data_IF_296895979516
#
_entry.id   IF_296895979516
#
_cell.length_a   1.000
_cell.length_b   1.000
_cell.length_c   1.000
_cell.angle_alpha   90.00
_cell.angle_beta   90.00
_cell.angle_gamma   90.00
#
_symmetry.space_group_name_H-M   'P 1'
#
loop_
_entity.id
_entity.type
_entity.pdbx_description
1 polymer ?
#
# COMPACT_ATOMS: atom_id res chain seq x y z
N UNK A 1 14.21 -27.93 -13.56
CA UNK A 1 13.87 -28.59 -11.99
C UNK A 1 13.30 -27.57 -11.56
N UNK A 2 12.10 -27.79 -10.39
CA UNK A 2 11.64 -26.89 -9.53
C UNK A 2 12.27 -26.59 -8.01
N UNK A 3 12.83 -24.90 -8.52
CA UNK A 3 14.24 -24.03 -7.35
C UNK A 3 13.04 -24.26 -5.98
N UNK A 4 11.86 -23.39 -6.49
CA UNK A 4 11.39 -23.02 -5.31
C UNK A 4 10.29 -24.04 -4.42
N UNK A 5 9.99 -25.17 -5.05
CA UNK A 5 8.67 -26.18 -4.78
C UNK A 5 8.40 -26.38 -3.64
N UNK A 6 9.49 -25.72 -2.30
CA UNK A 6 9.68 -26.16 -0.78
C UNK A 6 8.38 -25.30 -0.58
N UNK A 7 8.44 -23.72 -1.02
CA UNK A 7 7.18 -22.64 -0.73
C UNK A 7 6.23 -23.27 -0.88
N UNK A 8 5.80 -23.82 -2.23
CA UNK A 8 4.47 -24.48 -2.66
C UNK A 8 3.16 -24.34 -1.04
N UNK A 9 2.33 -23.17 -1.75
CA UNK A 9 0.84 -23.31 -0.39
C UNK A 9 1.57 -22.52 0.63
N UNK A 10 2.87 -22.07 0.62
CA UNK A 10 3.33 -20.96 1.54
C UNK A 10 3.14 -19.56 1.33
N UNK A 11 3.09 -18.49 2.57
CA UNK A 11 3.26 -17.23 2.08
C UNK A 11 4.20 -17.05 1.80
N UNK A 12 4.62 -16.29 1.28
CA UNK A 12 5.84 -15.76 1.26
C UNK A 12 5.82 -14.25 0.06
N UNK A 13 7.29 -13.62 0.73
CA UNK A 13 7.16 -12.54 0.11
C UNK A 13 9.09 -12.63 -1.21
N UNK A 14 8.49 -11.82 -2.35
CA UNK A 14 9.54 -12.38 -3.16
C UNK A 14 9.85 -10.55 -4.09
N UNK A 15 11.20 -10.24 -3.53
CA UNK A 15 11.89 -9.43 -3.97
C UNK A 15 12.69 -9.99 -5.94
N UNK A 16 11.38 -8.96 -6.81
CA UNK A 16 12.22 -8.94 -7.92
C UNK A 16 12.51 -8.29 -9.13
N UNK A 17 12.98 -7.94 -9.77
CA UNK A 17 13.01 -7.13 -10.93
C UNK A 17 12.84 -6.78 -11.84
N UNK A 18 12.35 -5.56 -12.28
CA UNK A 18 11.76 -5.14 -13.35
C UNK A 18 12.53 -4.00 -14.00
N UNK A 19 13.43 -4.59 -15.02
CA UNK A 19 14.32 -3.46 -15.67
C UNK A 19 15.09 -3.01 -14.98
N UNK A 20 15.36 -1.79 -14.04
CA UNK A 20 16.22 -0.99 -13.31
C UNK A 20 15.94 -1.17 -11.79
N UNK A 21 14.48 -1.64 -11.67
CA UNK A 21 14.06 -1.73 -10.58
C UNK A 21 13.51 -2.57 -9.76
N UNK A 22 13.83 -3.00 -8.39
CA UNK A 22 13.70 -4.26 -7.73
C UNK A 22 12.04 -3.78 -6.91
N UNK A 23 11.05 -4.49 -7.13
CA UNK A 23 9.79 -4.63 -6.47
C UNK A 23 9.54 -5.76 -5.80
N UNK A 24 8.72 -5.74 -4.64
CA UNK A 24 8.27 -6.61 -3.70
C UNK A 24 6.86 -6.95 -4.07
N UNK A 25 6.97 -8.32 -4.27
CA UNK A 25 5.32 -9.23 -4.35
C UNK A 25 5.32 -10.20 -3.22
N UNK A 26 4.11 -10.11 -2.81
CA UNK A 26 3.89 -10.99 -1.61
C UNK A 26 2.41 -11.42 -2.17
N UNK A 27 2.44 -12.85 -1.55
CA UNK A 27 1.28 -13.94 -2.08
C UNK A 27 1.45 -15.29 -1.51
N UNK A 28 0.31 -15.87 -1.78
CA UNK A 28 0.82 -17.73 -1.55
C UNK A 28 1.29 -18.58 -2.81
N UNK A 29 2.42 -19.19 -2.50
CA UNK A 29 3.17 -19.66 -3.39
C UNK A 29 2.13 -21.07 -3.88
N UNK A 30 1.76 -20.74 -5.17
CA UNK A 30 0.95 -21.73 -5.90
C UNK A 30 1.50 -22.33 -7.07
N UNK A 31 2.38 -22.11 -7.28
CA UNK A 31 3.00 -22.92 -8.77
C UNK A 31 4.82 -22.81 -9.38
N UNK A 32 5.27 -23.39 -9.17
CA UNK A 32 6.37 -23.53 -9.91
C UNK A 32 6.39 -24.28 -11.14
N UNK A 33 7.32 -23.94 -12.40
CA UNK A 33 7.18 -24.33 -13.37
C UNK A 33 8.46 -24.78 -14.14
N UNK A 34 9.33 -24.47 -12.79
CA UNK A 34 10.86 -24.43 -13.46
C UNK A 34 11.43 -23.73 -14.27
N UNK A 35 10.71 -22.49 -14.41
CA UNK A 35 11.03 -21.12 -15.35
C UNK A 35 10.25 -19.70 -14.95
N UNK A 36 9.36 -20.05 -14.23
CA UNK A 36 8.46 -18.47 -13.50
C UNK A 36 7.71 -19.53 -12.25
N UNK A 37 7.94 -18.95 -11.49
CA UNK A 37 7.02 -18.68 -9.91
C UNK A 37 5.92 -18.42 -10.29
N UNK A 38 4.73 -18.99 -9.66
CA UNK A 38 3.33 -18.25 -9.51
C UNK A 38 2.61 -18.16 -8.07
N UNK A 39 2.56 -16.46 -7.84
CA UNK A 39 1.60 -15.93 -6.39
C UNK A 39 0.56 -15.95 -6.93
N UNK A 40 -0.40 -15.97 -5.93
CA UNK A 40 -1.70 -15.76 -6.03
C UNK A 40 -2.31 -14.50 -4.55
N UNK A 41 -2.81 -14.02 -4.69
CA UNK A 41 -3.11 -12.81 -3.83
C UNK A 41 -4.65 -12.48 -3.86
N UNK A 42 -5.45 -12.95 -2.76
CA UNK A 42 -6.90 -12.48 -2.84
C UNK A 42 -6.92 -11.22 -2.11
N UNK A 43 -7.63 -10.21 -2.82
CA UNK A 43 -8.42 -9.25 -2.05
C UNK A 43 -9.68 -8.47 -2.41
N UNK A 44 -10.09 -7.61 -1.76
CA UNK A 44 -11.58 -7.25 -1.30
C UNK A 44 -12.08 -5.84 -2.05
N UNK A 45 -12.62 -5.46 -3.16
CA UNK A 45 -12.41 -3.97 -3.56
C UNK A 45 -13.27 -3.97 -3.58
N UNK A 46 -14.52 -3.05 -2.89
CA UNK A 46 -15.94 -2.76 -3.05
C UNK A 46 -16.69 -3.59 -2.75
N UNK A 47 -16.56 -4.21 -1.78
CA UNK A 47 -17.22 -5.75 -2.03
C UNK A 47 -17.26 -6.51 -2.39
N UNK A 48 -15.90 -6.56 -3.74
CA UNK A 48 -15.92 -7.86 -4.18
C UNK A 48 -14.82 -8.18 -4.46
N UNK A 49 -14.50 -9.29 -4.21
CA UNK A 49 -13.71 -10.47 -3.97
C UNK A 49 -12.69 -10.38 -5.45
N UNK A 50 -11.63 -10.28 -5.14
CA UNK A 50 -10.51 -10.40 -6.44
C UNK A 50 -9.44 -10.73 -6.50
N UNK A 51 -8.86 -11.76 -7.05
CA UNK A 51 -7.77 -12.56 -6.94
C UNK A 51 -6.63 -11.71 -8.16
N UNK A 52 -5.15 -11.24 -7.60
CA UNK A 52 -4.11 -11.14 -8.30
C UNK A 52 -3.47 -11.84 -8.30
N UNK A 53 -3.07 -12.89 -9.50
CA UNK A 53 -1.72 -14.09 -10.02
C UNK A 53 -0.64 -12.59 -10.77
N UNK A 54 0.86 -13.14 -9.82
CA UNK A 54 1.95 -12.84 -10.53
C UNK A 54 2.09 -14.13 -11.05
N UNK A 55 2.87 -13.54 -12.22
CA UNK A 55 4.18 -14.84 -12.76
C UNK A 55 5.31 -13.72 -12.55
N UNK A 56 6.23 -14.75 -11.88
CA UNK A 56 7.52 -14.00 -12.18
C UNK A 56 8.69 -14.97 -12.67
N UNK A 57 9.20 -14.42 -13.64
CA UNK A 57 10.70 -15.42 -14.36
C UNK A 57 11.84 -15.32 -13.17
N UNK A 58 12.12 -16.90 -13.16
CA UNK A 58 13.58 -17.19 -12.23
C UNK A 58 14.71 -16.25 -12.26
N UNK A 59 14.64 -15.87 -13.22
CA UNK A 59 15.93 -14.83 -14.10
C UNK A 59 15.50 -13.56 -13.42
N UNK A 60 14.31 -12.56 -13.02
CA UNK A 60 13.73 -11.50 -12.09
C UNK A 60 13.72 -11.74 -10.90
N UNK A 61 14.11 -12.92 -9.99
CA UNK A 61 14.06 -12.91 -8.29
C UNK A 61 15.31 -12.40 -8.15
N UNK A 62 14.94 -11.92 -7.07
CA UNK A 62 15.84 -11.43 -6.41
C UNK A 62 16.60 -12.10 -4.86
N UNK A 63 15.04 -11.89 -4.28
CA UNK A 63 15.26 -12.90 -2.95
C UNK A 63 13.54 -13.49 -2.73
N UNK A 64 13.52 -14.13 -2.24
CA UNK A 64 12.16 -15.04 -1.82
C UNK A 64 12.26 -15.75 -0.30
N UNK A 65 11.53 -14.98 0.39
CA UNK A 65 11.41 -15.39 1.95
C UNK A 65 9.75 -16.08 2.07
N UNK A 66 9.76 -16.87 3.10
CA UNK A 66 8.66 -17.13 3.67
C UNK A 66 7.93 -16.13 4.72
N UNK A 67 7.09 -15.68 4.59
CA UNK A 67 5.85 -15.05 5.50
C UNK A 67 5.64 -15.72 6.48
N UNK A 68 5.97 -15.45 7.47
CA UNK A 68 5.29 -16.13 9.02
C UNK A 68 4.08 -15.21 8.70
N UNK A 69 2.56 -15.87 8.42
CA UNK A 69 1.57 -14.87 9.07
C UNK A 69 1.38 -14.93 9.83
N UNK A 70 2.03 -13.99 10.86
CA UNK A 70 1.59 -13.41 12.24
C UNK A 70 0.49 -12.72 12.08
N UNK A 71 -0.85 -13.20 11.76
CA UNK A 71 -2.15 -12.57 12.03
C UNK A 71 -2.20 -11.60 12.84
N UNK A 72 -1.62 -10.40 12.82
CA UNK A 72 -1.51 -9.44 13.43
C UNK A 72 -2.10 -7.90 12.98
N UNK A 73 -3.49 -8.50 12.46
CA UNK A 73 -4.30 -6.79 13.14
C UNK A 73 -3.61 -5.33 12.14
N UNK A 74 -3.07 -5.65 10.49
CA UNK A 74 -2.90 -4.32 10.33
C UNK A 74 -4.00 -3.70 9.66
N UNK A 75 -5.39 -3.42 10.13
CA UNK A 75 -6.48 -2.75 10.08
C UNK A 75 -5.98 -1.49 11.45
N UNK A 76 -4.76 -1.55 12.11
CA UNK A 76 -4.34 -0.47 12.50
C UNK A 76 -3.20 0.25 12.49
N UNK A 77 -2.60 1.35 11.38
CA UNK A 77 -2.12 2.25 11.07
C UNK A 77 -2.62 3.63 10.17
N UNK A 78 -3.56 3.74 10.80
CA UNK A 78 -4.17 5.28 10.50
C UNK A 78 -4.41 5.19 12.06
N UNK A 79 -3.20 6.12 12.42
CA UNK A 79 -3.68 6.97 13.78
C UNK A 79 -2.35 7.70 13.54
N UNK A 80 -1.91 8.70 12.92
CA UNK A 80 -1.47 10.21 13.59
C UNK A 80 -1.89 9.86 14.78
N UNK A 81 -1.07 9.92 15.78
CA UNK A 81 -1.24 10.26 16.90
C UNK A 81 0.05 10.77 17.79
N UNK A 82 0.49 11.95 17.34
CA UNK A 82 1.28 12.73 18.05
C UNK A 82 0.84 13.47 19.05
N UNK A 83 0.75 13.06 20.54
CA UNK A 83 0.39 13.32 21.67
C UNK A 83 1.12 12.89 22.88
N UNK A 84 1.81 13.76 23.94
CA UNK A 84 2.45 14.95 24.36
C UNK A 84 2.96 15.01 25.03
N UNK A 85 4.09 16.40 24.98
CA UNK A 85 5.06 16.71 26.10
C UNK A 85 4.50 17.64 26.94
N UNK A 86 3.99 17.86 28.17
CA UNK A 86 3.36 19.05 28.74
C UNK A 86 4.52 19.65 29.72
N UNK A 87 4.36 21.09 29.63
CA UNK A 87 5.04 21.99 30.73
C UNK A 87 6.34 22.32 30.58
N UNK A 88 6.81 23.21 29.81
CA UNK A 88 7.23 24.69 30.13
C UNK A 88 6.82 25.71 30.05
N UNK A 89 6.14 26.53 30.47
CA UNK A 89 6.03 28.11 30.46
C UNK A 89 6.87 28.76 30.20
N UNK A 90 6.91 29.94 29.27
CA UNK A 90 7.53 30.71 29.16
C UNK A 90 6.87 32.12 28.59
N UNK A 91 5.86 33.08 28.56
CA UNK A 91 5.45 33.48 28.50
C UNK A 91 6.42 35.08 27.56
N UNK A 92 6.51 35.25 26.16
CA UNK A 92 6.54 36.24 25.49
C UNK A 92 5.52 37.13 24.81
N UNK A 93 5.23 37.77 24.97
CA UNK A 93 4.06 39.11 24.36
C UNK A 93 4.53 39.51 23.01
N UNK A 94 3.90 40.03 22.39
CA UNK A 94 3.10 41.18 20.90
C UNK A 94 3.90 40.29 19.43
N UNK A 95 3.13 40.34 18.78
CA UNK A 95 2.05 41.83 18.43
C UNK A 95 1.55 41.47 17.07
N UNK A 96 0.11 42.33 17.19
CA UNK A 96 -0.92 42.13 15.88
C UNK A 96 -0.60 42.45 14.61
N UNK A 97 -1.49 41.36 13.55
CA UNK A 97 -2.28 41.75 12.67
C UNK A 97 -3.91 41.21 12.16
N UNK A 98 -4.81 42.44 12.20
CA UNK A 98 -6.23 41.78 11.98
C UNK A 98 -5.83 41.57 10.34
N UNK A 99 -6.69 40.60 9.55
CA UNK A 99 -7.05 41.03 8.42
C UNK A 99 -8.33 39.97 8.04
N UNK A 100 -9.95 40.40 8.69
CA UNK A 100 -11.00 40.01 8.24
C UNK A 100 -11.25 39.77 6.21
N UNK A 101 -11.79 38.95 6.19
CA UNK A 101 -12.09 38.75 4.88
C UNK A 101 -12.42 37.51 4.36
N UNK A 102 -14.29 37.56 3.98
CA UNK A 102 -14.64 36.84 3.08
C UNK A 102 -14.40 35.34 3.19
N UNK A 103 -15.97 34.85 3.15
CA UNK A 103 -16.39 33.59 2.91
C UNK A 103 -16.82 34.06 1.23
N UNK A 104 -16.64 33.29 0.10
CA UNK A 104 -17.19 33.00 -1.47
C UNK A 104 -17.21 31.73 -1.64
N UNK A 105 -18.54 30.83 -1.51
CA UNK A 105 -18.95 29.88 -2.12
C UNK A 105 -18.41 29.89 -3.42
N UNK A 106 -17.93 29.12 -4.19
CA UNK A 106 -17.54 29.03 -6.08
C UNK A 106 -19.15 29.01 -6.26
N UNK A 107 -20.02 29.61 -7.28
CA UNK A 107 -21.24 28.96 -8.02
C UNK A 107 -20.98 28.43 -8.98
N UNK A 108 -21.95 27.09 -9.14
CA UNK A 108 -21.91 26.28 -10.29
C UNK A 108 -22.65 27.36 -11.28
N UNK A 109 -21.99 27.48 -12.49
CA UNK A 109 -22.65 28.04 -13.92
C UNK A 109 -23.36 27.32 -14.38
N UNK A 110 -24.86 27.52 -14.51
CA UNK A 110 -26.35 26.83 -15.26
C UNK A 110 -25.82 26.78 -17.02
N UNK A 111 -26.14 25.62 -17.25
CA UNK A 111 -26.12 25.51 -18.38
C UNK A 111 -27.37 26.21 -19.43
N UNK A 112 -27.19 26.31 -20.48
CA UNK A 112 -28.03 26.92 -20.89
C UNK A 112 -28.83 25.88 -21.97
N UNK A 113 -30.20 25.85 -22.29
CA UNK A 113 -30.87 25.09 -23.21
C UNK A 113 -31.23 25.96 -24.44
N UNK A 114 -30.80 25.21 -25.61
CA UNK A 114 -31.40 25.33 -27.01
C UNK A 114 -31.24 23.89 -27.43
N UNK A 115 -32.26 23.42 -28.47
CA UNK A 115 -33.81 24.22 -28.52
C UNK A 115 -34.60 23.09 -29.05
#
# INVERSE_FOLDING_TARGET
MARYSAFLGRSVEVQYRAGDICLPASGTFVGDSGRSIFLEQHYEQHGQPKNFRWEIPYQCIVRLEEIEVFEKLASLHVTQADAVDPSSERSLQASAAHASGGAALLPMTQRPKTA
#
